data_IF_412674817678
#
_entry.id   IF_412674817678
#
_cell.length_a   1.000
_cell.length_b   1.000
_cell.length_c   1.000
_cell.angle_alpha   90.00
_cell.angle_beta   90.00
_cell.angle_gamma   90.00
#
_symmetry.space_group_name_H-M   'P 1'
#
loop_
_entity.id
_entity.type
_entity.pdbx_description
1 polymer ?
#
# COMPACT_ATOMS: atom_id res chain seq x y z
N UNK A 1 5.37 -42.51 -10.18
CA UNK A 1 3.68 -41.98 -10.95
C UNK A 1 4.29 -40.09 -9.55
N UNK A 2 3.59 -40.07 -8.17
CA UNK A 2 3.28 -39.49 -7.86
C UNK A 2 4.31 -38.71 -7.63
N UNK A 3 5.69 -39.23 -7.39
CA UNK A 3 7.48 -38.30 -7.30
C UNK A 3 7.26 -37.72 -8.77
N UNK A 4 7.13 -38.29 -9.80
CA UNK A 4 6.85 -37.08 -10.88
C UNK A 4 5.90 -36.47 -11.17
N UNK A 5 4.82 -36.43 -10.72
CA UNK A 5 3.38 -34.96 -10.57
C UNK A 5 4.30 -34.33 -9.33
N UNK A 6 4.81 -34.68 -8.21
CA UNK A 6 5.94 -33.63 -7.88
C UNK A 6 6.91 -32.66 -7.77
N UNK A 7 7.82 -33.18 -8.79
CA UNK A 7 8.85 -32.54 -9.39
C UNK A 7 8.72 -31.96 -10.29
N UNK A 8 7.02 -32.29 -11.46
CA UNK A 8 6.72 -31.31 -12.27
C UNK A 8 6.13 -29.85 -11.83
N UNK A 9 5.14 -30.04 -9.95
CA UNK A 9 4.84 -28.92 -9.72
C UNK A 9 6.05 -28.07 -9.19
N UNK A 10 7.45 -28.78 -8.63
CA UNK A 10 8.59 -27.94 -8.52
C UNK A 10 9.13 -27.55 -9.29
N UNK A 11 8.97 -27.59 -10.56
CA UNK A 11 9.71 -26.92 -11.90
C UNK A 11 8.44 -25.47 -11.88
N UNK A 12 7.15 -25.73 -11.79
CA UNK A 12 6.48 -24.96 -11.68
C UNK A 12 6.08 -24.05 -10.92
N UNK A 13 6.68 -23.97 -9.76
CA UNK A 13 6.96 -23.04 -8.54
C UNK A 13 8.46 -22.27 -8.86
N UNK A 14 9.34 -22.97 -9.37
CA UNK A 14 10.76 -22.53 -10.24
C UNK A 14 10.49 -21.34 -10.76
N UNK A 15 9.88 -22.32 -12.07
CA UNK A 15 9.45 -20.88 -12.79
C UNK A 15 8.34 -19.81 -12.47
N UNK A 16 7.54 -20.04 -11.81
CA UNK A 16 7.46 -19.25 -10.98
C UNK A 16 7.87 -17.72 -10.42
N UNK A 17 9.12 -18.21 -9.63
CA UNK A 17 10.12 -17.32 -8.83
C UNK A 17 10.94 -16.42 -10.46
N UNK A 18 11.39 -17.18 -11.11
CA UNK A 18 12.02 -17.13 -12.72
C UNK A 18 11.45 -15.90 -13.14
N UNK A 19 9.87 -16.21 -13.33
CA UNK A 19 9.61 -15.04 -13.52
C UNK A 19 9.30 -13.81 -13.15
N UNK A 20 9.10 -13.74 -11.81
CA UNK A 20 9.30 -12.74 -10.49
C UNK A 20 9.94 -11.97 -10.96
N UNK A 21 11.53 -13.15 -10.57
CA UNK A 21 12.97 -12.06 -10.73
C UNK A 21 13.09 -11.52 -12.42
N UNK A 22 12.92 -11.93 -12.99
CA UNK A 22 13.18 -11.73 -14.37
C UNK A 22 12.13 -9.84 -14.42
N UNK A 23 11.07 -10.52 -13.95
CA UNK A 23 10.08 -8.60 -14.58
C UNK A 23 10.80 -7.82 -13.38
N UNK A 24 10.62 -7.97 -12.11
CA UNK A 24 11.56 -7.40 -10.96
C UNK A 24 12.73 -6.26 -11.91
N UNK A 25 13.70 -7.52 -12.32
CA UNK A 25 14.97 -6.69 -12.92
C UNK A 25 14.95 -5.68 -13.91
N UNK A 26 13.60 -5.98 -15.24
CA UNK A 26 13.73 -5.85 -16.46
C UNK A 26 12.41 -4.35 -15.89
N UNK A 27 11.62 -4.20 -14.75
CA UNK A 27 10.76 -3.39 -15.09
C UNK A 27 10.74 -1.91 -15.86
N UNK A 28 12.25 -1.25 -15.90
CA UNK A 28 11.95 0.26 -15.96
C UNK A 28 11.94 -0.23 -17.80
N UNK A 29 12.24 -1.23 -18.52
CA UNK A 29 12.39 -1.29 -19.94
C UNK A 29 10.76 -1.84 -20.26
N UNK A 30 10.33 -2.26 -19.48
CA UNK A 30 8.98 -2.84 -19.91
C UNK A 30 7.75 -2.56 -19.31
N UNK A 31 7.76 -0.71 -19.41
CA UNK A 31 6.75 0.01 -18.41
C UNK A 31 5.50 -0.15 -19.06
N UNK A 32 4.36 -0.55 -18.13
CA UNK A 32 3.20 -1.08 -18.36
C UNK A 32 2.50 0.17 -18.14
N UNK A 33 1.11 0.59 -19.12
CA UNK A 33 1.00 1.74 -19.47
C UNK A 33 -0.84 1.41 -18.75
N UNK A 34 -1.69 2.18 -18.44
CA UNK A 34 -2.85 1.88 -17.88
C UNK A 34 -3.69 0.80 -18.31
N UNK A 35 -3.72 0.42 -19.10
CA UNK A 35 -4.55 -0.62 -20.09
C UNK A 35 -3.50 -1.69 -20.39
N UNK A 36 -2.48 -2.75 -19.31
CA UNK A 36 -1.82 -3.94 -20.05
C UNK A 36 -2.64 -4.50 -21.17
N UNK A 37 -3.78 -4.78 -20.88
CA UNK A 37 -5.07 -6.05 -21.58
C UNK A 37 -5.82 -5.29 -22.72
N UNK A 38 -5.67 -4.21 -22.86
CA UNK A 38 -6.55 -3.46 -24.26
C UNK A 38 -7.95 -3.57 -24.04
N UNK A 39 -8.41 -4.01 -22.60
CA UNK A 39 -9.90 -4.73 -22.22
C UNK A 39 -10.35 -4.69 -20.91
N UNK A 40 -9.58 -3.27 -20.33
CA UNK A 40 -9.44 -2.83 -19.06
C UNK A 40 -11.14 -2.24 -18.76
N UNK A 41 -12.01 -2.70 -17.64
CA UNK A 41 -13.51 -2.46 -17.49
C UNK A 41 -13.51 -1.90 -16.36
N UNK A 42 -13.19 -1.83 -15.13
CA UNK A 42 -13.28 -1.67 -13.93
C UNK A 42 -13.00 -0.03 -13.47
N UNK A 43 -13.07 0.44 -12.37
CA UNK A 43 -12.71 1.47 -12.04
C UNK A 43 -11.05 1.10 -11.42
N UNK A 44 -10.88 0.56 -11.48
CA UNK A 44 -9.39 0.11 -11.06
C UNK A 44 -8.34 0.53 -11.78
N UNK A 45 -8.68 0.57 -13.07
CA UNK A 45 -8.32 1.06 -14.22
C UNK A 45 -8.51 2.10 -15.06
N UNK A 46 -8.94 3.44 -13.84
CA UNK A 46 -8.86 4.72 -14.07
C UNK A 46 -8.14 5.24 -13.24
N UNK A 47 -7.20 4.79 -12.31
CA UNK A 47 -6.07 5.11 -11.46
C UNK A 47 -4.99 5.52 -12.81
N UNK A 48 -3.76 6.48 -12.69
CA UNK A 48 -2.64 6.48 -13.14
C UNK A 48 -1.93 4.82 -12.91
N UNK A 49 -0.63 4.65 -13.70
CA UNK A 49 0.46 3.81 -13.41
C UNK A 49 1.50 4.70 -12.96
N UNK A 50 2.60 4.40 -11.93
CA UNK A 50 2.28 3.72 -10.81
C UNK A 50 0.68 4.69 -9.99
N UNK A 51 0.26 3.76 -9.31
CA UNK A 51 -1.15 3.90 -8.48
C UNK A 51 -0.79 4.99 -7.51
N UNK A 52 -1.02 5.92 -7.40
CA UNK A 52 -0.96 7.14 -6.23
C UNK A 52 -1.46 6.57 -4.71
N UNK A 53 -0.91 6.97 -3.73
CA UNK A 53 -1.11 6.60 -2.49
C UNK A 53 -2.33 6.87 -1.82
N UNK A 54 -2.72 7.96 -2.41
CA UNK A 54 -4.27 7.83 -2.24
C UNK A 54 -5.52 7.68 -3.18
N UNK A 55 -4.31 6.51 -4.07
CA UNK A 55 -5.68 6.14 -5.30
C UNK A 55 -6.03 7.19 -6.20
N UNK A 56 -6.86 8.01 -5.66
CA UNK A 56 -7.83 8.57 -6.83
C UNK A 56 -7.72 10.41 -6.34
N UNK A 57 -7.47 11.23 -7.14
CA UNK A 57 -7.61 12.78 -6.81
C UNK A 57 -8.78 12.96 -6.24
N UNK A 58 -9.59 12.75 -7.25
CA UNK A 58 -10.99 13.23 -6.72
C UNK A 58 -11.82 11.54 -7.08
N UNK A 59 -12.90 11.51 -6.21
CA UNK A 59 -13.55 10.19 -6.60
C UNK A 59 -14.69 10.09 -7.35
N UNK A 60 -14.36 8.91 -8.63
CA UNK A 60 -15.03 8.69 -9.30
C UNK A 60 -16.79 8.47 -9.15
N UNK A 61 -17.24 8.92 -9.71
CA UNK A 61 -18.89 8.62 -10.02
C UNK A 61 -18.94 7.65 -10.69
N UNK A 62 -19.30 6.31 -10.43
CA UNK A 62 -19.63 4.76 -10.89
C UNK A 62 -21.34 4.97 -11.47
N UNK A 63 -21.65 5.06 -12.63
CA UNK A 63 -22.88 5.11 -13.44
C UNK A 63 -23.24 3.30 -13.39
N UNK A 64 -22.04 2.52 -14.05
CA UNK A 64 -22.57 0.93 -14.17
C UNK A 64 -21.04 0.10 -13.98
N UNK A 65 -21.52 -1.11 -13.63
CA UNK A 65 -20.46 -2.12 -13.13
C UNK A 65 -19.11 -1.77 -13.71
N UNK A 66 -19.11 -1.77 -15.78
CA UNK A 66 -17.66 -1.31 -16.34
C UNK A 66 -17.64 -0.79 -16.15
N UNK A 67 -17.72 1.26 -15.32
CA UNK A 67 -17.29 2.18 -15.78
C UNK A 67 -15.97 2.95 -16.54
N UNK A 68 -15.21 1.83 -16.49
CA UNK A 68 -13.95 2.59 -17.53
C UNK A 68 -14.63 2.26 -18.65
N UNK A 69 -15.16 1.40 -19.09
CA UNK A 69 -15.56 0.83 -20.62
C UNK A 69 -16.79 1.56 -20.89
N UNK A 70 -17.60 2.01 -20.17
CA UNK A 70 -18.31 2.85 -20.55
C UNK A 70 -18.16 4.24 -20.65
N UNK A 71 -16.84 4.76 -19.98
CA UNK A 71 -16.25 6.35 -20.34
C UNK A 71 -15.52 6.07 -21.19
N UNK A 72 -15.00 5.07 -21.71
CA UNK A 72 -14.10 4.59 -22.93
C UNK A 72 -15.31 4.79 -24.04
N UNK A 73 -16.60 4.15 -24.36
CA UNK A 73 -17.47 4.16 -25.48
C UNK A 73 -17.84 5.56 -25.23
N UNK A 74 -18.03 6.34 -24.12
CA UNK A 74 -18.61 7.80 -24.15
C UNK A 74 -17.69 8.84 -24.70
N UNK A 75 -16.25 8.33 -24.75
CA UNK A 75 -15.34 9.43 -25.16
C UNK A 75 -14.70 9.84 -23.46
N UNK A 76 -15.36 9.47 -22.86
CA UNK A 76 -15.04 10.40 -21.27
C UNK A 76 -13.78 9.95 -20.55
N UNK A 77 -12.69 9.19 -21.00
CA UNK A 77 -11.60 8.68 -20.03
C UNK A 77 -10.11 9.72 -20.15
N UNK A 78 -10.49 11.21 -20.45
CA UNK A 78 -9.54 12.22 -20.25
C UNK A 78 -10.09 13.24 -19.74
N UNK A 79 -11.38 13.16 -18.77
CA UNK A 79 -12.00 14.47 -17.54
C UNK A 79 -11.06 14.77 -17.17
N UNK A 80 -10.14 16.05 -17.01
CA UNK A 80 -9.12 16.58 -15.69
C UNK A 80 -9.91 17.12 -14.87
N UNK A 81 -10.14 16.83 -13.61
CA UNK A 81 -11.01 17.33 -12.77
C UNK A 81 -10.61 18.74 -12.42
N UNK A 82 -11.96 19.39 -12.52
CA UNK A 82 -11.96 21.13 -12.62
C UNK A 82 -11.32 21.34 -10.76
N UNK A 83 -11.64 20.86 -9.67
CA UNK A 83 -11.55 20.70 -8.16
C UNK A 83 -11.15 19.58 -7.78
N UNK A 84 -10.20 20.47 -7.00
CA UNK A 84 -9.68 19.14 -6.04
C UNK A 84 -10.09 19.53 -4.51
N UNK A 85 -10.25 18.10 -3.73
CA UNK A 85 -10.59 18.52 -2.11
C UNK A 85 -8.95 18.17 -1.34
N UNK A 86 -8.96 18.78 -0.54
CA UNK A 86 -7.95 17.89 0.63
C UNK A 86 -8.35 16.69 1.33
N UNK A 87 -7.44 15.65 1.06
CA UNK A 87 -7.55 14.71 1.26
C UNK A 87 -6.69 14.05 2.60
N UNK A 88 -7.89 13.16 3.68
CA UNK A 88 -7.18 12.92 5.01
C UNK A 88 -6.87 11.37 4.63
N UNK A 89 -5.47 11.21 5.41
CA UNK A 89 -4.76 9.98 4.92
C UNK A 89 -4.29 9.50 6.55
N UNK A 90 -4.33 7.61 6.80
CA UNK A 90 -4.20 7.14 7.82
C UNK A 90 -2.39 7.50 7.57
N UNK A 91 -2.24 8.04 9.02
CA UNK A 91 -0.42 7.63 8.85
C UNK A 91 0.03 6.07 9.15
N UNK A 92 1.21 5.67 8.97
CA UNK A 92 2.23 4.79 9.44
C UNK A 92 1.99 4.27 10.90
N UNK A 93 1.62 2.99 11.21
CA UNK A 93 2.00 3.06 13.07
C UNK A 93 2.65 1.55 12.81
N UNK A 94 3.44 1.91 14.04
CA UNK A 94 4.45 0.52 14.16
C UNK A 94 3.81 -0.19 15.53
N UNK A 95 2.81 -0.23 15.53
CA UNK A 95 1.77 -0.78 16.93
C UNK A 95 1.29 -2.25 16.15
N UNK A 96 0.65 -1.80 15.01
CA UNK A 96 0.36 -3.96 14.46
C UNK A 96 1.85 -4.56 14.92
N UNK A 97 2.88 -4.01 14.39
CA UNK A 97 4.13 -4.95 14.18
C UNK A 97 4.25 -5.09 15.85
N UNK A 98 4.62 -4.61 16.72
CA UNK A 98 4.11 -4.77 18.08
C UNK A 98 3.36 -5.66 18.91
N UNK A 99 2.47 -5.88 18.18
CA UNK A 99 0.98 -6.89 18.78
C UNK A 99 1.52 -7.83 17.60
N UNK A 100 1.70 -8.18 16.82
CA UNK A 100 2.24 -9.33 16.36
C UNK A 100 3.73 -10.34 16.57
N UNK A 101 4.67 -9.18 17.33
CA UNK A 101 5.58 -10.02 18.03
C UNK A 101 5.51 -10.69 19.00
N UNK A 102 4.64 -9.34 20.02
CA UNK A 102 4.35 -10.15 21.37
C UNK A 102 3.10 -11.17 21.18
N UNK A 103 2.41 -11.58 19.97
CA UNK A 103 1.55 -12.58 19.81
C UNK A 103 2.28 -13.82 19.45
N UNK A 104 3.01 -13.43 18.32
CA UNK A 104 4.03 -14.43 18.47
C UNK A 104 4.59 -15.11 19.47
N UNK A 105 5.14 -14.33 21.00
CA UNK A 105 6.25 -14.45 21.76
C UNK A 105 5.05 -15.46 22.76
N UNK A 106 3.48 -14.75 22.58
CA UNK A 106 2.37 -15.67 23.62
C UNK A 106 2.48 -17.44 22.86
N UNK A 107 2.16 -17.26 22.02
CA UNK A 107 2.03 -18.38 20.80
C UNK A 107 2.63 -19.44 21.80
N UNK A 108 4.43 -19.09 21.23
CA UNK A 108 5.17 -20.00 21.46
C UNK A 108 5.65 -20.05 22.61
N UNK A 109 4.81 -19.12 23.99
CA UNK A 109 5.19 -19.23 25.31
C UNK A 109 4.13 -20.56 25.51
N UNK A 110 2.94 -20.43 25.30
CA UNK A 110 2.12 -21.79 25.05
C UNK A 110 2.76 -23.17 24.95
N UNK A 111 3.02 -23.15 23.95
CA UNK A 111 3.59 -24.48 22.83
C UNK A 111 4.67 -24.77 24.32
N UNK A 112 5.83 -24.34 24.59
CA UNK A 112 6.51 -24.63 25.17
C UNK A 112 6.26 -24.56 27.11
N UNK A 113 5.10 -24.18 27.18
CA UNK A 113 5.06 -24.01 29.12
C UNK A 113 5.59 -23.07 29.66
N UNK A 114 6.00 -22.06 28.61
CA UNK A 114 6.95 -20.88 29.30
C UNK A 114 5.94 -19.97 30.04
N UNK A 115 5.23 -20.30 31.16
CA UNK A 115 3.97 -19.41 31.31
C UNK A 115 4.59 -17.82 31.67
N UNK A 116 5.72 -17.68 32.45
CA UNK A 116 6.45 -16.10 32.63
C UNK A 116 6.15 -15.16 31.11
N UNK A 117 6.68 -16.23 29.87
CA UNK A 117 6.42 -15.35 28.76
C UNK A 117 5.22 -14.94 28.40
N UNK A 118 4.45 -16.16 28.31
CA UNK A 118 3.16 -16.11 27.79
C UNK A 118 2.65 -14.92 28.89
N UNK A 119 2.45 -14.57 29.99
CA UNK A 119 2.22 -13.79 31.24
C UNK A 119 2.59 -12.62 30.52
N UNK A 120 3.94 -12.15 30.09
CA UNK A 120 4.24 -10.59 29.90
C UNK A 120 4.24 -10.36 28.01
N UNK A 121 3.39 -11.63 27.57
CA UNK A 121 3.47 -11.14 26.06
C UNK A 121 2.06 -10.48 26.32
N UNK A 122 1.05 -11.36 26.64
CA UNK A 122 -0.64 -11.29 27.00
C UNK A 122 -0.58 -9.25 27.69
N UNK A 123 0.49 -9.17 28.83
CA UNK A 123 0.18 -7.93 29.51
C UNK A 123 0.80 -6.75 28.65
N UNK A 124 1.75 -7.06 27.39
CA UNK A 124 2.04 -6.54 26.99
C UNK A 124 1.38 -6.12 25.09
N UNK A 125 0.49 -7.04 24.77
CA UNK A 125 -0.71 -6.89 23.86
C UNK A 125 -1.66 -5.80 24.74
N UNK A 126 -1.81 -6.20 25.89
CA UNK A 126 -3.28 -5.18 26.96
C UNK A 126 -2.45 -4.10 26.42
N UNK A 127 -1.27 -3.53 26.55
CA UNK A 127 -0.33 -2.27 27.03
C UNK A 127 -0.02 -1.48 25.73
N UNK A 128 0.04 -2.35 24.40
CA UNK A 128 -0.36 -1.89 23.19
C UNK A 128 -0.98 -1.31 23.15
N UNK A 129 -2.66 -1.97 23.25
CA UNK A 129 -3.86 -1.75 23.09
C UNK A 129 -4.19 -0.39 23.72
N UNK A 130 -3.82 -0.48 24.46
CA UNK A 130 -4.53 0.61 25.41
C UNK A 130 -3.63 2.19 24.78
N UNK A 131 -2.23 2.23 24.63
CA UNK A 131 -1.63 2.75 23.83
C UNK A 131 -2.10 3.25 22.77
N UNK A 132 -2.64 2.38 21.70
CA UNK A 132 -3.40 2.36 20.58
C UNK A 132 -4.36 2.94 20.62
N UNK A 133 -5.58 3.11 22.07
CA UNK A 133 -6.57 3.35 22.08
C UNK A 133 -6.73 4.71 22.03
N UNK A 134 -5.19 5.62 22.63
CA UNK A 134 -5.27 6.82 23.56
C UNK A 134 -4.79 7.74 22.15
N UNK A 135 -4.21 7.23 21.35
CA UNK A 135 -3.77 7.92 19.84
C UNK A 135 -5.20 8.46 19.22
N UNK A 136 -4.81 9.64 18.90
CA UNK A 136 -5.93 10.79 18.23
C UNK A 136 -5.22 11.21 17.01
N UNK A 137 -3.87 11.56 17.23
CA UNK A 137 -3.06 12.34 15.86
C UNK A 137 -2.82 10.54 15.35
N UNK A 138 -4.05 10.42 14.23
CA UNK A 138 -4.22 9.08 13.49
C UNK A 138 -3.61 9.33 12.29
N UNK A 139 -4.23 10.29 11.78
CA UNK A 139 -4.06 11.29 10.23
C UNK A 139 -3.55 12.15 9.95
N UNK A 140 -3.27 12.26 8.43
CA UNK A 140 -2.70 13.67 8.00
C UNK A 140 -3.24 14.01 7.13
N UNK A 141 -3.19 15.55 6.57
CA UNK A 141 -4.20 16.02 5.72
C UNK A 141 -3.12 16.66 4.65
N UNK A 142 -3.64 15.67 3.50
CA UNK A 142 -2.90 16.21 1.96
C UNK A 142 -3.77 17.53 1.68
N UNK A 143 -3.06 18.69 1.43
CA UNK A 143 -3.99 19.64 1.01
C UNK A 143 -4.25 19.59 -0.89
N UNK A 144 -4.94 20.21 -0.72
CA UNK A 144 -5.82 20.39 -2.84
C UNK A 144 -4.94 20.91 -3.92
N UNK A 145 -3.57 21.70 -3.08
CA UNK A 145 -2.75 22.21 -3.81
C UNK A 145 -1.65 21.10 -4.21
N UNK A 146 -1.31 20.46 -3.20
CA UNK A 146 -0.67 18.83 -3.25
C UNK A 146 -0.94 18.24 -4.05
N UNK A 147 -2.29 17.94 -3.79
CA UNK A 147 -2.85 16.79 -5.02
C UNK A 147 -2.93 17.27 -6.18
N UNK A 148 -3.30 18.09 -6.24
CA UNK A 148 -2.88 18.84 -7.89
C UNK A 148 -1.97 18.72 -8.43
N UNK A 149 -0.64 19.35 -7.08
CA UNK A 149 0.42 18.98 -8.29
C UNK A 149 1.68 17.80 -8.66
N UNK A 150 0.86 16.73 -7.66
CA UNK A 150 1.07 15.21 -7.80
C UNK A 150 0.24 14.70 -9.14
N UNK A 151 -0.87 15.14 -9.10
CA UNK A 151 -1.87 14.74 -9.99
C UNK A 151 -1.34 15.10 -11.53
N UNK A 152 -0.75 16.21 -11.71
CA UNK A 152 -0.16 17.24 -12.51
C UNK A 152 1.25 16.16 -12.90
N UNK A 153 2.07 16.32 -12.29
CA UNK A 153 3.80 15.74 -12.11
C UNK A 153 3.37 14.53 -12.49
N UNK A 154 2.77 13.27 -12.31
CA UNK A 154 2.44 12.04 -13.06
C UNK A 154 3.69 11.35 -12.33
N UNK A 155 4.45 11.42 -11.02
CA UNK A 155 5.38 10.95 -10.65
C UNK A 155 4.92 10.40 -8.87
N UNK A 156 5.04 9.40 -8.69
CA UNK A 156 4.41 8.84 -7.26
C UNK A 156 5.76 9.12 -6.43
N UNK A 157 4.85 10.60 -5.23
CA UNK A 157 5.76 10.65 -4.04
C UNK A 157 5.93 9.46 -3.52
N UNK A 158 7.10 9.09 -3.29
CA UNK A 158 7.23 7.44 -2.25
C UNK A 158 7.25 8.20 -0.96
N UNK A 159 5.96 8.08 0.50
CA UNK A 159 6.01 8.87 1.01
C UNK A 159 7.09 8.51 2.42
N UNK A 160 7.87 7.32 1.87
CA UNK A 160 9.24 6.82 2.28
C UNK A 160 10.23 8.10 2.49
N UNK A 161 10.36 9.07 1.03
CA UNK A 161 11.09 9.95 0.91
C UNK A 161 11.00 11.04 1.74
N UNK A 162 9.56 11.65 1.43
CA UNK A 162 9.31 12.45 2.52
C UNK A 162 9.28 12.65 3.54
N UNK A 163 8.76 11.41 4.58
CA UNK A 163 9.23 11.34 5.73
C UNK A 163 10.63 11.31 6.34
N UNK A 164 11.44 11.10 5.14
CA UNK A 164 13.11 11.01 5.27
C UNK A 164 13.13 12.67 5.99
N UNK A 165 12.84 13.50 4.80
CA UNK A 165 13.25 14.68 4.61
C UNK A 165 12.79 15.33 5.62
N UNK A 166 11.29 14.94 5.84
CA UNK A 166 10.70 16.08 6.89
C UNK A 166 11.28 15.80 8.16
N UNK A 167 11.99 14.78 8.65
CA UNK A 167 12.85 14.04 10.02
C UNK A 167 14.10 14.80 9.59
N UNK A 168 14.39 14.62 8.45
CA UNK A 168 15.57 15.55 8.73
C UNK A 168 15.61 17.08 8.37
N UNK A 169 14.80 17.73 8.33
CA UNK A 169 14.52 18.71 8.62
C UNK A 169 13.88 19.26 9.40
N UNK A 170 13.51 18.89 10.51
CA UNK A 170 13.14 19.02 11.66
C UNK A 170 14.55 18.68 12.97
N UNK A 171 15.07 17.30 12.70
CA UNK A 171 16.27 16.87 13.27
C UNK A 171 17.60 18.16 12.86
N UNK A 172 17.47 19.24 11.97
CA UNK A 172 18.19 20.25 11.41
C UNK A 172 18.12 21.52 12.17
N UNK A 173 16.56 21.78 12.64
CA UNK A 173 16.33 23.26 13.07
C UNK A 173 16.25 22.86 15.00
N UNK A 174 16.06 21.15 15.11
CA UNK A 174 16.73 21.11 16.81
C UNK A 174 18.44 21.37 17.14
N UNK A 175 19.00 21.61 16.02
CA UNK A 175 20.63 21.82 15.98
C UNK A 175 21.53 22.86 15.88
N UNK A 176 20.39 23.97 15.74
CA UNK A 176 20.45 25.16 15.88
C UNK A 176 19.64 26.11 16.56
#
# INVERSE_FOLDING_TARGET
IAFIGALCIGCGLASLFIQVWVSVRHRRREGVDHDPWGHTRTVDWLTRTPVPFYNYAVTPVVHVKDERAWREERGLLQEIPQEYEAISLPKNSFLPMAIGVLAFGFGFGLVWRIWWMAGLSILGIIGVLIIRAMQKDIEYELSAEEVKAMDRRHEPINIVEEHKDAVESAMMELHL
#
